data_IF_175878469962
#
_entry.id   IF_175878469962
#
_cell.length_a   1.000
_cell.length_b   1.000
_cell.length_c   1.000
_cell.angle_alpha   90.00
_cell.angle_beta   90.00
_cell.angle_gamma   90.00
#
_symmetry.space_group_name_H-M   'P 1'
#
loop_
_entity.id
_entity.type
_entity.pdbx_description
1 polymer ?
#
# COMPACT_ATOMS: atom_id res chain seq x y z
N UNK A 1 -13.67 0.72 -10.42
CA UNK A 1 -13.26 0.97 -10.84
C UNK A 1 -11.96 0.26 -11.10
N UNK A 2 -11.50 -0.02 -12.72
CA UNK A 2 -10.42 -0.89 -12.75
C UNK A 2 -9.05 0.30 -13.03
N UNK A 3 -8.26 0.35 -11.79
CA UNK A 3 -7.23 1.42 -12.08
C UNK A 3 -5.98 0.09 -13.00
N UNK A 4 -5.82 0.51 -13.92
CA UNK A 4 -4.26 -0.29 -14.52
C UNK A 4 -3.24 0.45 -14.40
N UNK A 5 -2.32 -0.18 -13.88
CA UNK A 5 -1.43 0.08 -13.12
C UNK A 5 -0.01 -0.09 -14.30
N UNK A 6 0.66 0.24 -15.18
CA UNK A 6 1.76 -0.27 -16.06
C UNK A 6 2.91 -1.10 -14.82
N UNK A 7 2.39 -1.19 -13.89
CA UNK A 7 3.50 -2.41 -12.92
C UNK A 7 2.70 -3.26 -12.93
N UNK A 8 3.32 -4.70 -12.22
CA UNK A 8 2.65 -5.65 -11.85
C UNK A 8 2.27 -5.69 -10.68
N UNK A 9 0.81 -5.55 -10.21
CA UNK A 9 1.14 -5.37 -8.36
C UNK A 9 0.46 -6.76 -8.28
N UNK A 10 1.43 -7.12 -6.92
CA UNK A 10 1.28 -8.30 -6.44
C UNK A 10 0.12 -8.34 -5.25
N UNK A 11 -0.25 -7.42 -4.52
CA UNK A 11 -1.47 -7.15 -3.49
C UNK A 11 -1.56 -5.67 -2.93
N UNK A 12 -2.37 -5.41 -2.54
CA UNK A 12 -3.06 -3.85 -2.06
C UNK A 12 -3.30 -4.13 -0.25
N UNK A 13 -2.88 -3.06 0.53
CA UNK A 13 -2.66 -3.01 1.61
C UNK A 13 -3.34 -1.62 2.08
N UNK A 14 -4.10 -1.98 3.42
CA UNK A 14 -4.72 -1.32 3.77
C UNK A 14 -4.40 -1.20 5.23
N UNK A 15 -4.21 0.43 6.35
CA UNK A 15 -4.58 0.20 7.49
C UNK A 15 -3.10 0.14 7.63
N UNK A 16 -2.11 0.94 6.79
CA UNK A 16 -0.73 0.95 6.69
C UNK A 16 -0.09 1.87 7.85
N UNK A 17 0.76 1.09 8.63
CA UNK A 17 1.93 1.88 9.22
C UNK A 17 3.51 1.68 8.89
N UNK A 18 3.83 2.80 9.28
CA UNK A 18 4.92 2.90 7.93
C UNK A 18 6.20 2.60 8.99
N UNK A 19 7.06 1.68 8.66
CA UNK A 19 8.05 1.38 10.08
C UNK A 19 9.25 2.19 10.06
N UNK A 20 10.01 2.14 11.00
CA UNK A 20 11.48 3.02 10.94
C UNK A 20 11.96 3.25 9.68
N UNK A 21 12.42 4.42 9.56
CA UNK A 21 12.25 4.86 8.28
C UNK A 21 11.82 4.63 7.03
N UNK A 22 10.54 4.13 6.94
CA UNK A 22 10.01 3.42 6.01
C UNK A 22 10.34 2.29 5.14
N UNK A 23 11.32 1.32 6.42
CA UNK A 23 12.11 0.42 5.62
C UNK A 23 10.70 -0.95 5.70
N UNK A 24 10.29 -0.81 6.24
CA UNK A 24 8.94 -1.94 5.76
C UNK A 24 7.64 -1.04 6.32
N UNK A 25 6.71 -1.98 5.27
CA UNK A 25 5.09 -1.49 6.03
C UNK A 25 4.71 -2.64 6.94
N UNK A 26 3.80 -1.90 7.81
CA UNK A 26 2.64 -3.52 8.27
C UNK A 26 1.15 -2.85 7.75
N UNK A 27 0.55 -3.96 7.94
CA UNK A 27 -0.92 -3.96 7.31
C UNK A 27 -2.04 -5.09 7.21
N UNK A 28 -3.10 -4.48 6.28
CA UNK A 28 -3.94 -6.20 6.07
C UNK A 28 -3.26 -5.75 4.62
N UNK A 29 -3.38 -7.29 4.41
CA UNK A 29 -3.93 -7.68 2.80
C UNK A 29 -4.97 -8.15 2.09
N UNK A 30 -4.95 -7.55 0.90
CA UNK A 30 -5.84 -8.33 -0.44
C UNK A 30 -5.47 -8.15 -1.61
N UNK A 31 -5.94 -8.93 -2.02
CA UNK A 31 -5.91 -9.48 -3.20
C UNK A 31 -4.25 -9.95 -3.67
N UNK A 32 -3.88 -10.29 -3.10
CA UNK A 32 -2.28 -11.16 -2.61
C UNK A 32 -2.93 -12.46 -3.84
N UNK A 33 -1.94 -12.13 -4.66
CA UNK A 33 -1.74 -12.69 -6.28
C UNK A 33 -0.93 -13.55 -6.38
N UNK A 34 -0.35 -13.78 -5.69
CA UNK A 34 0.99 -14.98 -5.56
C UNK A 34 0.01 -15.74 -4.19
N UNK A 35 -0.58 -15.88 -4.22
CA UNK A 35 -1.42 -16.65 -2.64
C UNK A 35 -1.01 -16.93 -1.63
N UNK A 36 -0.09 -15.78 -0.90
CA UNK A 36 1.43 -16.41 -0.15
C UNK A 36 -0.06 -15.95 1.31
N UNK A 37 -0.72 -15.45 1.22
CA UNK A 37 -1.43 -14.63 2.56
C UNK A 37 -3.72 -14.75 1.69
N UNK A 38 -4.26 -14.97 2.78
CA UNK A 38 -5.84 -14.52 3.06
C UNK A 38 -5.94 -13.23 2.85
N UNK A 39 -7.10 -12.83 2.42
CA UNK A 39 -7.96 -11.79 2.50
C UNK A 39 -7.94 -11.24 3.61
N UNK A 40 -7.58 -10.49 4.37
CA UNK A 40 -7.98 -9.77 5.56
C UNK A 40 -6.62 -9.62 6.66
N UNK A 41 -5.57 -10.34 6.24
CA UNK A 41 -4.22 -11.29 7.26
C UNK A 41 -3.50 -9.41 7.14
N UNK A 42 -3.36 -9.48 8.26
CA UNK A 42 -2.37 -8.71 8.69
C UNK A 42 -0.74 -9.19 8.69
N UNK A 43 -0.10 -8.18 7.60
CA UNK A 43 1.49 -8.68 7.21
C UNK A 43 2.54 -7.42 7.58
N UNK A 44 4.04 -8.00 7.41
CA UNK A 44 4.70 -7.08 7.63
C UNK A 44 5.19 -7.24 6.28
N UNK A 45 5.72 -6.49 5.29
CA UNK A 45 6.09 -6.19 4.24
C UNK A 45 7.72 -6.80 4.37
N UNK A 46 8.73 -7.28 3.47
CA UNK A 46 10.16 -7.47 3.41
C UNK A 46 10.22 -5.69 3.40
N UNK A 47 11.69 -5.34 3.11
CA UNK A 47 12.58 -4.35 2.98
C UNK A 47 11.83 -3.85 1.63
N UNK A 48 11.43 -2.35 2.06
CA UNK A 48 11.13 -1.48 0.99
C UNK A 48 12.37 -1.01 0.18
N UNK A 49 12.39 -0.81 -1.38
CA UNK A 49 13.62 -0.71 -2.26
C UNK A 49 13.18 0.63 -2.66
N UNK A 50 12.05 0.82 -2.94
CA UNK A 50 11.60 1.71 -3.66
C UNK A 50 10.55 2.30 -3.02
N UNK A 51 9.83 3.71 -3.05
CA UNK A 51 8.57 4.24 -3.04
C UNK A 51 8.41 4.56 -4.94
N UNK A 52 6.80 4.66 -5.61
CA UNK A 52 6.60 5.21 -6.65
C UNK A 52 5.07 5.28 -6.82
N UNK A 53 5.12 7.00 -6.75
CA UNK A 53 3.22 7.32 -7.41
C UNK A 53 3.48 7.18 -8.07
N UNK A 54 2.36 6.59 -8.66
CA UNK A 54 1.27 6.36 -9.79
C UNK A 54 -0.28 6.14 -9.94
N UNK A 55 -0.52 7.65 -10.64
CA UNK A 55 -2.35 7.72 -10.78
C UNK A 55 -2.84 8.65 -9.20
N UNK A 56 -1.96 8.79 -8.64
CA UNK A 56 -2.43 8.87 -7.38
C UNK A 56 -2.27 8.43 -5.83
N UNK A 57 -2.24 6.91 -6.36
CA UNK A 57 -1.58 5.98 -5.46
C UNK A 57 -0.07 5.37 -5.03
N UNK A 58 0.27 5.40 -4.11
CA UNK A 58 1.73 5.04 -3.70
C UNK A 58 2.00 3.47 -3.79
N UNK A 59 2.83 3.36 -4.48
CA UNK A 59 3.19 1.49 -4.55
C UNK A 59 4.73 1.55 -3.76
N UNK A 60 4.44 0.69 -2.93
CA UNK A 60 5.62 0.23 -2.34
C UNK A 60 5.86 -0.69 -3.15
N UNK A 61 7.55 -1.06 -3.49
CA UNK A 61 8.45 -2.05 -3.90
C UNK A 61 9.63 -2.93 -2.97
N UNK A 62 9.26 -3.92 -2.84
CA UNK A 62 10.41 -4.68 -1.97
C UNK A 62 11.01 -5.55 -3.73
N UNK A 63 11.67 -6.30 -3.31
CA UNK A 63 12.82 -7.35 -4.16
C UNK A 63 11.97 -8.00 -5.34
N UNK A 64 10.80 -8.52 -4.39
CA UNK A 64 9.65 -9.59 -5.35
C UNK A 64 8.17 -9.27 -4.88
N UNK A 65 7.91 -8.04 -4.68
CA UNK A 65 6.64 -7.67 -4.82
C UNK A 65 6.72 -5.89 -4.75
N UNK A 66 5.14 -5.80 -5.49
CA UNK A 66 4.44 -4.47 -5.62
C UNK A 66 3.46 -4.28 -4.84
N UNK A 67 3.31 -3.74 -3.76
CA UNK A 67 1.87 -3.18 -2.89
C UNK A 67 1.36 -2.26 -3.40
N UNK A 68 0.11 -1.80 -3.38
CA UNK A 68 -0.76 -0.22 -3.18
C UNK A 68 -1.12 -0.11 -2.38
N UNK A 69 -0.71 0.45 -1.26
CA UNK A 69 -1.42 1.22 -0.70
C UNK A 69 -2.72 1.90 -0.26
N UNK A 70 -3.27 1.66 0.58
CA UNK A 70 -5.15 2.03 0.28
C UNK A 70 -5.66 2.39 1.31
N UNK A 71 -4.59 3.67 1.88
CA UNK A 71 -4.99 3.89 2.98
C UNK A 71 -5.81 5.95 2.72
N UNK A 72 -6.19 5.68 1.60
CA UNK A 72 -6.98 7.07 1.14
C UNK A 72 -8.26 7.13 1.39
N UNK A 73 -8.85 6.31 2.04
CA UNK A 73 -10.46 6.24 2.40
C UNK A 73 -10.35 6.55 3.77
N UNK A 74 -9.00 7.43 4.22
CA UNK A 74 -8.94 8.24 5.67
C UNK A 74 -9.78 9.59 5.58
N UNK A 75 -8.84 10.63 4.22
CA UNK A 75 -9.21 11.34 3.59
C UNK A 75 -10.42 12.23 2.80
N UNK A 76 -11.15 11.09 2.31
CA UNK A 76 -12.20 10.73 1.79
C UNK A 76 -13.25 11.00 2.94
N UNK A 77 -13.04 10.08 4.22
CA UNK A 77 -14.39 10.32 5.04
C UNK A 77 -14.23 11.26 5.74
N UNK A 78 -12.93 11.99 6.15
CA UNK A 78 -12.72 13.16 6.95
C UNK A 78 -12.86 14.22 5.90
N UNK A 79 -14.27 14.48 5.23
CA UNK A 79 -14.16 16.09 4.65
C UNK A 79 -13.80 17.50 5.50
N UNK A 80 -12.79 17.81 4.76
CA UNK A 80 -12.04 19.08 4.99
C UNK A 80 -11.35 18.99 6.60
N UNK A 81 -10.08 18.90 6.29
CA UNK A 81 -9.47 20.12 7.16
C UNK A 81 -7.37 19.92 6.65
N UNK A 82 -7.65 21.43 6.00
CA UNK A 82 -6.36 21.50 5.50
C UNK A 82 -5.70 21.92 6.81
N UNK A 83 -4.99 21.33 7.50
CA UNK A 83 -4.12 21.67 8.23
C UNK A 83 -2.34 22.05 7.83
N UNK A 84 -2.19 22.77 7.06
CA UNK A 84 -1.07 23.53 6.91
C UNK A 84 -0.05 23.65 8.50
N UNK A 85 1.36 23.25 8.24
CA UNK A 85 2.29 23.84 8.97
C UNK A 85 3.39 23.89 9.02
#
# INVERSE_FOLDING_TARGET
MHTEFELEITAYLSSVEYGPHELFLRGVVFGDRERRFDDGDPIRTSNIVSYVELQGYVLARTLNSTYVVCDWAAEGARGGSKAQH
#
